data_IF_194101576394
#
_entry.id   IF_194101576394
#
_cell.length_a   1.000
_cell.length_b   1.000
_cell.length_c   1.000
_cell.angle_alpha   90.00
_cell.angle_beta   90.00
_cell.angle_gamma   90.00
#
_symmetry.space_group_name_H-M   'P 1'
#
loop_
_entity.id
_entity.type
_entity.pdbx_description
1 polymer ?
#
# COMPACT_ATOMS: atom_id res chain seq x y z
N UNK A 1 -16.03 2.80 9.78
CA UNK A 1 -15.50 1.62 8.98
C UNK A 1 -14.00 1.27 9.27
N UNK A 2 -14.00 0.46 9.45
CA UNK A 2 -12.75 0.24 10.48
C UNK A 2 -12.22 -0.58 8.86
N UNK A 3 -10.64 0.23 8.52
CA UNK A 3 -9.57 -0.28 7.26
C UNK A 3 -8.28 -1.25 8.07
N UNK A 4 -8.61 -2.19 8.25
CA UNK A 4 -7.18 -3.27 8.30
C UNK A 4 -6.64 -3.73 7.30
N UNK A 5 -4.94 -3.03 6.93
CA UNK A 5 -4.19 -3.45 5.93
C UNK A 5 -3.06 -3.76 6.84
N UNK A 6 -3.04 -5.29 6.80
CA UNK A 6 -1.39 -5.86 7.46
C UNK A 6 -0.39 -6.18 6.38
N UNK A 7 0.66 -5.52 6.80
CA UNK A 7 1.64 -6.07 5.53
C UNK A 7 2.77 -6.65 6.48
N UNK A 8 3.39 -8.17 6.21
CA UNK A 8 4.46 -8.85 6.51
C UNK A 8 3.48 -10.38 7.00
N UNK A 9 3.98 -11.53 6.33
CA UNK A 9 4.81 -12.41 6.35
C UNK A 9 5.79 -13.64 4.94
N UNK A 10 6.63 -13.47 4.92
CA UNK A 10 7.57 -14.68 4.23
C UNK A 10 7.97 -13.76 2.76
N UNK A 11 8.71 -13.51 2.66
CA UNK A 11 9.65 -12.77 1.42
C UNK A 11 9.13 -11.42 1.07
N UNK A 12 10.43 -10.49 1.90
CA UNK A 12 10.94 -9.39 1.18
C UNK A 12 9.97 -8.30 0.43
N UNK A 13 10.13 -7.01 0.85
CA UNK A 13 9.69 -5.93 -0.15
C UNK A 13 11.41 -5.73 -0.71
N UNK A 14 11.17 -6.27 -1.95
CA UNK A 14 12.24 -6.17 -2.73
C UNK A 14 12.24 -4.76 -4.00
N UNK A 15 12.83 -4.05 -3.72
CA UNK A 15 13.18 -3.04 -4.46
C UNK A 15 14.44 -3.29 -5.16
N UNK A 16 13.96 -3.51 -6.45
CA UNK A 16 15.16 -4.11 -7.62
C UNK A 16 15.39 -2.45 -8.26
N UNK A 17 17.05 -2.53 -8.41
CA UNK A 17 17.29 -1.14 -9.40
C UNK A 17 18.31 -1.33 -9.96
N UNK A 18 18.42 -0.68 -11.40
CA UNK A 18 19.93 -0.96 -11.94
C UNK A 18 20.77 0.92 -11.80
N UNK A 19 21.98 0.90 -11.22
CA UNK A 19 22.40 2.23 -11.11
C UNK A 19 23.04 2.52 -12.11
N UNK A 20 22.98 3.98 -12.63
CA UNK A 20 22.92 4.57 -13.69
C UNK A 20 24.71 4.37 -13.95
N UNK A 21 25.20 4.10 -15.19
CA UNK A 21 26.76 3.74 -15.35
C UNK A 21 27.42 5.00 -14.74
N UNK A 22 28.20 4.71 -13.57
CA UNK A 22 29.02 5.16 -13.24
C UNK A 22 30.25 5.68 -13.89
N UNK A 23 30.20 7.27 -14.87
CA UNK A 23 31.59 7.68 -15.74
C UNK A 23 32.55 8.08 -14.71
N UNK A 24 33.40 7.22 -14.49
CA UNK A 24 34.76 7.11 -14.18
C UNK A 24 35.78 8.20 -14.64
N UNK A 25 35.70 9.99 -14.01
CA UNK A 25 36.60 10.90 -14.31
C UNK A 25 38.22 9.68 -14.22
N UNK A 26 38.16 9.63 -15.51
CA UNK A 26 40.22 9.83 -15.62
C UNK A 26 41.10 11.26 -15.14
N UNK A 27 40.70 11.06 -13.67
CA UNK A 27 41.63 11.96 -13.13
C UNK A 27 43.23 12.00 -13.81
N UNK A 28 43.48 13.15 -14.61
CA UNK A 28 44.90 13.27 -14.61
C UNK A 28 45.91 14.03 -13.31
N UNK A 29 46.93 13.31 -13.47
CA UNK A 29 47.86 13.26 -11.90
C UNK A 29 48.82 14.54 -12.27
N UNK A 30 48.05 15.95 -11.96
CA UNK A 30 49.12 17.41 -11.19
C UNK A 30 49.76 17.28 -10.20
N UNK A 31 51.20 16.92 -10.14
CA UNK A 31 51.87 17.02 -9.46
C UNK A 31 52.02 18.79 -8.80
N UNK A 32 51.74 18.85 -7.77
CA UNK A 32 52.00 20.46 -7.26
C UNK A 32 52.72 20.30 -6.10
N UNK A 33 53.98 21.21 -5.89
CA UNK A 33 54.50 20.83 -4.91
C UNK A 33 54.18 21.64 -3.64
N UNK A 34 54.50 20.91 -2.17
CA UNK A 34 54.09 21.28 -0.99
C UNK A 34 54.49 22.49 -0.62
N UNK A 35 53.46 23.90 -0.18
CA UNK A 35 53.67 25.06 0.53
C UNK A 35 53.51 24.62 1.79
N UNK A 36 54.43 24.88 2.90
CA UNK A 36 53.89 24.87 4.37
C UNK A 36 53.36 26.28 4.66
N UNK A 37 52.29 26.33 5.04
CA UNK A 37 52.20 27.59 5.52
C UNK A 37 51.47 27.34 7.10
N UNK A 38 51.96 27.57 8.70
CA UNK A 38 51.49 27.74 9.69
C UNK A 38 50.31 28.82 9.66
N UNK A 39 49.21 28.45 10.40
CA UNK A 39 48.92 29.41 11.63
C UNK A 39 47.50 29.08 12.50
N UNK A 40 47.51 29.02 13.35
CA UNK A 40 46.86 29.47 14.75
C UNK A 40 44.97 28.39 14.48
N UNK A 41 45.77 27.18 15.82
CA UNK A 41 44.04 27.17 15.92
C UNK A 41 43.15 28.14 16.70
N UNK A 42 42.14 28.15 16.19
CA UNK A 42 41.18 28.82 17.57
C UNK A 42 40.53 27.90 18.58
N UNK A 43 40.63 28.50 19.62
CA UNK A 43 39.77 28.17 21.24
C UNK A 43 38.50 27.66 20.63
N UNK A 44 38.05 26.42 21.54
CA UNK A 44 36.58 26.35 21.71
C UNK A 44 35.75 27.04 21.98
N UNK A 45 34.60 27.08 21.77
CA UNK A 45 33.46 28.05 22.16
C UNK A 45 32.76 27.06 22.98
N UNK A 46 32.79 27.15 24.41
CA UNK A 46 31.54 27.00 24.97
C UNK A 46 30.36 27.29 24.56
N UNK A 47 29.29 26.68 24.23
CA UNK A 47 27.76 26.89 23.98
C UNK A 47 27.04 26.34 24.82
N UNK A 48 26.35 27.29 25.25
CA UNK A 48 26.04 26.82 26.84
C UNK A 48 24.53 25.76 26.70
N UNK A 49 24.21 25.02 27.25
CA UNK A 49 22.91 24.26 27.40
C UNK A 49 21.98 24.96 27.46
N UNK A 50 20.70 25.20 26.41
CA UNK A 50 19.67 25.58 27.48
C UNK A 50 19.16 24.88 28.52
N UNK A 51 18.51 25.38 30.11
CA UNK A 51 17.85 25.21 31.20
C UNK A 51 16.15 25.12 30.41
N UNK A 52 16.08 24.09 30.04
CA UNK A 52 14.32 23.78 29.60
C UNK A 52 13.61 23.87 31.44
N UNK A 53 12.80 24.81 31.78
CA UNK A 53 12.57 24.84 32.99
C UNK A 53 11.36 23.80 32.42
N UNK A 54 11.01 22.84 33.87
CA UNK A 54 9.58 21.93 33.57
C UNK A 54 8.62 22.66 33.79
N UNK A 55 7.31 22.67 32.85
CA UNK A 55 6.49 23.30 32.70
C UNK A 55 5.31 22.08 32.96
N UNK A 56 4.98 22.42 34.45
CA UNK A 56 3.55 21.27 34.58
C UNK A 56 2.78 21.48 34.02
N UNK A 57 2.40 20.73 33.29
CA UNK A 57 1.23 20.34 32.44
C UNK A 57 0.20 20.29 32.94
N UNK A 58 -0.76 21.43 33.44
CA UNK A 58 -2.13 20.65 34.38
C UNK A 58 -2.77 19.79 33.30
N UNK A 59 -3.20 18.15 33.97
CA UNK A 59 -4.46 17.82 33.46
C UNK A 59 -5.92 18.03 33.42
N UNK A 60 -5.92 18.33 32.30
CA UNK A 60 -7.47 18.48 32.47
C UNK A 60 -8.40 17.31 32.57
N UNK A 61 -8.51 16.78 34.01
CA UNK A 61 -9.56 15.71 33.53
C UNK A 61 -10.81 16.45 32.96
N UNK A 62 -10.99 15.73 31.81
CA UNK A 62 -12.52 15.63 31.17
C UNK A 62 -13.00 14.06 31.90
N UNK A 63 -14.06 14.47 32.47
CA UNK A 63 -15.33 13.75 33.39
C UNK A 63 -16.11 13.31 32.43
N UNK A 64 -16.47 12.27 31.25
CA UNK A 64 -17.18 11.74 30.34
C UNK A 64 -18.68 11.72 31.82
N UNK A 65 -19.35 12.76 31.76
CA UNK A 65 -20.71 13.05 32.29
C UNK A 65 -22.27 11.52 31.31
N UNK A 66 -22.16 10.91 31.72
CA UNK A 66 -22.95 10.04 31.07
C UNK A 66 -24.38 10.55 31.21
N UNK A 67 -24.79 10.90 30.13
CA UNK A 67 -26.16 11.57 29.73
C UNK A 67 -27.03 10.50 29.27
N UNK A 68 -27.59 10.06 29.95
CA UNK A 68 -28.59 8.59 29.61
C UNK A 68 -29.15 9.21 28.65
N UNK A 69 -29.63 8.14 27.68
CA UNK A 69 -30.33 8.08 26.77
C UNK A 69 -31.66 7.45 27.09
N UNK A 70 -32.83 7.87 26.79
CA UNK A 70 -34.27 7.05 27.21
C UNK A 70 -34.37 6.24 26.50
N UNK A 71 -35.04 5.34 27.79
CA UNK A 71 -35.70 3.99 27.76
C UNK A 71 -36.71 4.28 27.38
N UNK A 72 -36.62 3.77 26.18
CA UNK A 72 -38.58 3.39 25.45
C UNK A 72 -39.32 2.29 25.78
N UNK A 73 -40.06 2.33 26.86
CA UNK A 73 -40.56 1.14 27.22
C UNK A 73 -42.05 1.08 26.18
N UNK A 74 -41.35 -0.20 25.31
CA UNK A 74 -42.44 -0.67 24.57
C UNK A 74 -43.72 -1.08 25.67
N UNK A 75 -45.15 -0.60 25.02
CA UNK A 75 -46.37 -1.33 26.18
C UNK A 75 -46.31 -2.83 25.27
N UNK A 76 -46.54 -3.83 25.99
CA UNK A 76 -47.36 -5.02 25.65
C UNK A 76 -48.99 -4.54 25.22
N UNK A 77 -49.28 -3.96 23.77
CA UNK A 77 -50.91 -3.93 23.23
C UNK A 77 -50.55 -5.38 23.64
N UNK A 78 -51.53 -6.38 24.43
CA UNK A 78 -52.46 -7.71 23.66
C UNK A 78 -53.76 -6.99 22.94
N UNK A 79 -53.67 -7.20 21.66
CA UNK A 79 -55.02 -7.25 21.26
C UNK A 79 -55.18 -8.28 20.53
N UNK A 80 -56.57 -9.14 21.51
CA UNK A 80 -57.24 -10.19 20.85
C UNK A 80 -57.87 -9.91 19.99
N UNK A 81 -57.33 -10.29 18.41
CA UNK A 81 -58.16 -10.71 17.51
C UNK A 81 -58.71 -11.79 17.65
N UNK A 82 -60.23 -11.94 17.59
CA UNK A 82 -61.22 -12.87 17.52
C UNK A 82 -61.14 -14.09 16.31
N UNK A 83 -60.75 -14.74 15.92
CA UNK A 83 -60.46 -15.64 14.62
C UNK A 83 -62.10 -15.75 14.39
N UNK A 84 -61.70 -15.16 13.02
CA UNK A 84 -63.17 -15.53 12.23
C UNK A 84 -62.56 -17.11 10.95
N UNK A 85 -63.01 -18.22 11.29
CA UNK A 85 -62.96 -19.06 10.20
C UNK A 85 -62.95 -18.47 9.10
N UNK A 86 -62.25 -18.26 8.05
CA UNK A 86 -62.52 -18.17 6.99
C UNK A 86 -62.12 -19.47 5.88
N UNK A 87 -63.07 -19.92 4.93
CA UNK A 87 -62.71 -21.04 4.85
C UNK A 87 -61.83 -21.27 4.00
N UNK A 88 -61.11 -22.29 3.94
CA UNK A 88 -59.47 -23.03 3.48
C UNK A 88 -59.98 -23.42 2.09
N UNK A 89 -59.96 -22.33 1.26
CA UNK A 89 -59.45 -22.86 -0.48
C UNK A 89 -57.75 -23.43 -0.11
N UNK A 90 -57.49 -24.13 -0.64
CA UNK A 90 -56.04 -24.50 -0.56
C UNK A 90 -55.96 -24.71 -2.24
N UNK A 91 -55.30 -23.32 -2.72
CA UNK A 91 -54.70 -23.57 -3.77
C UNK A 91 -53.24 -23.81 -3.58
N UNK A 92 -52.92 -25.40 -4.22
CA UNK A 92 -51.90 -25.32 -3.98
C UNK A 92 -51.16 -25.07 -5.75
N UNK A 93 -50.34 -23.91 -5.49
CA UNK A 93 -49.85 -23.07 -6.63
C UNK A 93 -48.24 -23.77 -5.90
N UNK A 94 -47.84 -24.42 -6.77
CA UNK A 94 -46.88 -25.33 -7.11
C UNK A 94 -45.47 -23.94 -7.35
N UNK A 95 -45.06 -23.70 -6.57
CA UNK A 95 -44.32 -22.32 -6.85
C UNK A 95 -43.27 -23.37 -7.61
N UNK A 96 -43.61 -22.96 -9.17
CA UNK A 96 -42.11 -23.18 -9.84
C UNK A 96 -41.20 -22.24 -9.71
N UNK A 97 -40.17 -22.28 -8.85
CA UNK A 97 -39.22 -21.40 -8.27
C UNK A 97 -38.25 -21.50 -9.85
N UNK A 98 -38.31 -20.46 -10.95
CA UNK A 98 -37.66 -19.96 -11.92
C UNK A 98 -36.36 -19.75 -11.76
N UNK A 99 -35.68 -20.45 -11.73
CA UNK A 99 -34.35 -20.84 -11.66
C UNK A 99 -33.53 -19.25 -11.97
N UNK A 100 -33.68 -18.35 -11.42
CA UNK A 100 -33.23 -17.08 -12.08
C UNK A 100 -31.93 -17.42 -12.77
N UNK A 101 -31.39 -16.78 -13.77
CA UNK A 101 -30.17 -17.28 -14.55
C UNK A 101 -29.01 -16.50 -13.54
N UNK A 102 -27.93 -17.21 -13.09
CA UNK A 102 -27.22 -16.65 -12.49
C UNK A 102 -26.46 -16.49 -13.34
N UNK A 103 -26.33 -14.93 -13.23
CA UNK A 103 -25.50 -14.53 -14.93
C UNK A 103 -23.73 -14.63 -14.07
N UNK A 104 -23.32 -15.82 -14.59
CA UNK A 104 -22.04 -16.49 -14.38
C UNK A 104 -21.25 -15.52 -15.20
N UNK A 105 -20.74 -13.78 -15.30
CA UNK A 105 -20.30 -13.34 -15.81
C UNK A 105 -19.12 -13.92 -16.10
N UNK A 106 -18.67 -14.16 -16.72
CA UNK A 106 -17.37 -15.11 -17.89
C UNK A 106 -17.09 -14.18 -18.82
N UNK A 107 -16.02 -13.48 -16.99
CA UNK A 107 -15.56 -12.03 -18.05
C UNK A 107 -14.29 -12.57 -18.89
N UNK A 108 -15.00 -12.68 -20.35
CA UNK A 108 -13.60 -13.06 -21.45
C UNK A 108 -12.75 -11.84 -21.67
N UNK A 109 -11.32 -12.12 -20.92
CA UNK A 109 -10.34 -11.49 -21.07
C UNK A 109 -10.10 -10.92 -22.51
N UNK A 110 -10.84 -10.35 -23.01
CA UNK A 110 -9.97 -10.01 -24.73
C UNK A 110 -8.56 -9.40 -24.14
N UNK A 111 -7.93 -10.41 -24.87
CA UNK A 111 -6.56 -10.25 -24.92
C UNK A 111 -5.90 -8.79 -26.28
N UNK A 112 -5.87 -8.10 -25.63
CA UNK A 112 -6.13 -6.93 -26.76
C UNK A 112 -4.36 -6.48 -27.08
N UNK A 113 -3.92 -6.48 -27.98
CA UNK A 113 -2.69 -6.60 -29.02
C UNK A 113 -1.79 -7.53 -28.19
N UNK A 114 -0.97 -8.24 -29.50
CA UNK A 114 -0.07 -9.12 -29.22
C UNK A 114 1.02 -7.79 -29.55
N UNK A 115 1.32 -7.30 -28.81
CA UNK A 115 2.44 -5.99 -28.88
C UNK A 115 3.83 -7.23 -27.92
N UNK A 116 4.80 -8.05 -29.01
CA UNK A 116 5.64 -8.70 -28.65
C UNK A 116 6.85 -7.45 -27.71
N UNK A 117 5.91 -7.50 -26.45
CA UNK A 117 7.03 -6.31 -25.39
C UNK A 117 8.24 -6.94 -25.30
N UNK A 118 9.22 -6.11 -25.14
CA UNK A 118 10.46 -6.08 -24.79
C UNK A 118 10.21 -7.40 -23.48
N UNK A 119 10.94 -8.54 -23.14
CA UNK A 119 11.42 -9.20 -21.59
C UNK A 119 11.71 -8.17 -20.64
N UNK A 120 11.14 -8.07 -19.62
CA UNK A 120 12.16 -7.34 -18.32
C UNK A 120 13.46 -7.85 -18.00
N UNK A 121 14.34 -6.81 -18.22
CA UNK A 121 16.02 -6.38 -18.00
C UNK A 121 15.77 -7.34 -16.31
N UNK A 122 16.88 -8.53 -15.91
CA UNK A 122 17.44 -8.44 -14.40
C UNK A 122 17.88 -7.03 -14.09
N UNK A 123 17.28 -7.13 -12.77
CA UNK A 123 17.53 -6.17 -12.12
C UNK A 123 18.31 -6.74 -10.70
N UNK A 124 19.11 -5.85 -10.22
CA UNK A 124 20.05 -5.74 -9.14
C UNK A 124 19.19 -5.86 -7.81
N UNK A 125 19.25 -6.69 -6.53
CA UNK A 125 17.97 -6.26 -5.67
C UNK A 125 18.86 -5.39 -4.47
N UNK A 126 18.43 -3.92 -4.45
CA UNK A 126 18.75 -2.77 -3.89
C UNK A 126 18.36 -2.81 -2.16
N UNK A 127 17.32 -3.33 -1.68
CA UNK A 127 16.80 -3.08 -0.61
C UNK A 127 15.73 -4.19 -0.14
N UNK A 128 15.59 -4.80 0.84
CA UNK A 128 14.70 -6.16 1.05
C UNK A 128 14.49 -5.19 2.61
N UNK A 129 13.17 -5.84 3.20
CA UNK A 129 12.95 -5.64 4.81
C UNK A 129 11.50 -6.32 4.95
N UNK A 130 12.01 -7.12 6.32
CA UNK A 130 10.81 -7.80 6.32
C UNK A 130 10.10 -7.22 7.78
N UNK A 131 10.73 -6.29 8.35
CA UNK A 131 9.75 -5.64 10.16
C UNK A 131 9.98 -6.55 10.91
N UNK A 132 10.82 -7.57 10.58
CA UNK A 132 11.02 -8.81 12.09
C UNK A 132 11.75 -8.11 13.21
N UNK A 133 12.84 -6.86 12.77
CA UNK A 133 13.68 -6.16 13.66
C UNK A 133 13.44 -4.54 14.30
N UNK A 134 12.06 -4.24 13.62
CA UNK A 134 11.50 -3.08 14.13
C UNK A 134 12.27 -1.44 13.57
N UNK A 135 13.35 -2.13 13.06
CA UNK A 135 14.54 -0.91 12.58
C UNK A 135 13.90 -0.28 11.15
N UNK A 136 13.57 1.04 11.30
CA UNK A 136 12.72 1.82 9.89
C UNK A 136 13.80 2.86 9.75
N UNK A 137 15.11 2.80 10.07
CA UNK A 137 15.92 3.59 9.78
C UNK A 137 15.96 4.03 7.68
N UNK A 138 15.29 3.20 7.18
CA UNK A 138 15.40 3.39 5.73
C UNK A 138 13.65 3.97 5.70
N UNK A 139 12.90 4.11 6.05
CA UNK A 139 11.54 4.09 6.49
C UNK A 139 10.97 5.69 6.64
N UNK A 140 10.72 6.53 5.69
CA UNK A 140 9.82 7.06 6.39
C UNK A 140 8.08 6.90 6.30
N UNK A 141 7.48 6.84 7.39
CA UNK A 141 6.61 6.11 7.72
C UNK A 141 5.42 7.60 8.34
N UNK A 142 4.44 7.27 7.51
CA UNK A 142 3.35 8.33 7.52
C UNK A 142 2.77 7.79 8.87
N UNK A 143 1.29 8.85 9.24
CA UNK A 143 0.46 8.77 10.16
C UNK A 143 -0.03 7.05 9.82
N UNK A 144 -0.42 6.51 11.13
CA UNK A 144 -1.37 5.10 11.15
C UNK A 144 -0.51 4.40 10.82
N UNK A 145 0.71 4.08 10.51
CA UNK A 145 1.54 2.93 10.39
C UNK A 145 1.41 2.95 11.63
N UNK A 146 1.97 1.41 12.45
CA UNK A 146 2.12 0.83 13.29
C UNK A 146 3.24 -0.90 13.35
N UNK A 147 4.31 -1.03 13.98
CA UNK A 147 4.57 -2.43 14.12
C UNK A 147 3.51 -3.02 14.98
N UNK A 148 3.28 -4.59 13.94
CA UNK A 148 2.42 -5.36 14.59
C UNK A 148 2.85 -6.89 15.09
N UNK A 149 2.87 -7.41 15.98
CA UNK A 149 2.80 -8.73 16.27
C UNK A 149 2.14 -9.29 15.02
N UNK A 150 2.58 -10.63 14.51
CA UNK A 150 1.94 -10.90 13.44
C UNK A 150 2.67 -12.44 13.32
N UNK A 151 2.16 -13.37 13.46
CA UNK A 151 2.77 -14.78 13.74
C UNK A 151 3.70 -15.05 14.40
N UNK A 152 5.16 -15.33 13.85
CA UNK A 152 5.81 -15.32 14.78
C UNK A 152 6.95 -14.12 14.77
N UNK A 153 6.86 -13.35 14.07
CA UNK A 153 7.12 -12.00 14.17
C UNK A 153 6.70 -10.44 14.16
N UNK A 154 7.08 -9.62 13.66
CA UNK A 154 6.60 -8.30 13.11
C UNK A 154 5.79 -8.44 11.49
N UNK A 155 4.86 -7.31 11.71
CA UNK A 155 4.13 -6.76 10.56
C UNK A 155 3.91 -5.52 10.44
N UNK A 156 3.97 -4.50 9.62
CA UNK A 156 3.76 -3.25 9.44
C UNK A 156 2.13 -2.99 8.81
N UNK A 157 1.41 -2.13 10.00
CA UNK A 157 0.30 -2.13 9.93
C UNK A 157 -0.04 -0.81 9.40
N UNK A 158 -0.93 -0.66 8.61
CA UNK A 158 -1.85 1.04 8.68
C UNK A 158 -3.29 0.86 9.38
N UNK A 159 -3.31 1.82 9.57
CA UNK A 159 -4.77 1.74 10.39
C UNK A 159 -5.57 3.08 9.74
N UNK A 160 -6.65 3.12 9.15
CA UNK A 160 -7.20 4.71 8.80
C UNK A 160 -6.84 5.66 8.66
N UNK A 161 -5.67 5.23 7.49
CA UNK A 161 -4.78 6.31 6.76
C UNK A 161 -4.77 5.87 5.34
N UNK A 162 -4.64 6.79 4.56
CA UNK A 162 -4.16 6.71 2.62
C UNK A 162 -2.50 7.19 3.16
N UNK A 163 -1.80 6.87 3.86
CA UNK A 163 -0.21 8.04 3.82
C UNK A 163 0.71 6.84 3.60
N UNK A 164 1.86 6.87 2.86
CA UNK A 164 2.37 5.71 2.28
C UNK A 164 3.91 5.40 3.42
N UNK A 165 4.34 4.35 3.76
CA UNK A 165 5.01 4.37 4.31
C UNK A 165 6.53 4.42 2.84
N UNK A 166 7.54 5.39 3.10
CA UNK A 166 8.11 5.83 1.63
C UNK A 166 9.38 5.14 2.32
N UNK A 167 10.16 4.08 1.49
CA UNK A 167 11.33 3.85 1.25
C UNK A 167 12.29 4.78 0.79
N UNK A 168 13.08 4.85 1.69
CA UNK A 168 14.25 6.37 1.36
C UNK A 168 15.72 6.06 0.46
N UNK A 169 15.12 5.68 -0.63
CA UNK A 169 16.28 5.82 -1.57
C UNK A 169 16.76 7.15 -2.18
N UNK A 170 17.58 7.06 -3.28
CA UNK A 170 17.97 7.90 -4.57
C UNK A 170 16.83 8.23 -5.63
N UNK A 171 16.57 8.83 -6.47
CA UNK A 171 15.90 8.35 -7.44
C UNK A 171 16.36 7.51 -7.94
N UNK A 172 15.21 6.70 -8.93
CA UNK A 172 15.89 4.99 -9.53
C UNK A 172 14.52 5.31 -11.04
N UNK A 173 15.36 5.50 -12.01
CA UNK A 173 14.81 4.85 -13.41
C UNK A 173 14.37 3.70 -13.47
N UNK A 174 14.78 2.66 -13.41
CA UNK A 174 14.28 1.23 -13.99
C UNK A 174 14.22 0.56 -12.41
N UNK A 175 12.80 0.54 -11.79
CA UNK A 175 12.82 0.03 -10.60
C UNK A 175 11.27 -1.08 -10.61
N UNK A 176 11.65 -2.15 -9.79
CA UNK A 176 10.93 -2.98 -9.24
C UNK A 176 10.39 -2.84 -8.25
N UNK A 177 9.08 -2.52 -7.53
CA UNK A 177 8.77 -2.82 -6.19
C UNK A 177 8.05 -3.84 -5.94
N UNK A 178 7.95 -4.58 -5.10
CA UNK A 178 6.94 -6.43 -4.55
C UNK A 178 6.89 -6.09 -3.24
N UNK A 179 5.63 -6.46 -3.03
CA UNK A 179 5.81 -6.73 -1.62
C UNK A 179 4.53 -7.66 -0.65
N UNK A 180 4.01 -8.09 -0.10
CA UNK A 180 3.14 -9.19 0.36
C UNK A 180 1.98 -8.15 1.47
N UNK A 181 0.94 -8.66 0.78
CA UNK A 181 0.11 -7.77 1.62
C UNK A 181 -1.13 -8.76 2.75
N UNK A 182 -1.88 -8.58 3.39
CA UNK A 182 -2.83 -9.20 3.65
C UNK A 182 -4.22 -8.27 4.06
N UNK A 183 -4.89 -8.67 3.07
CA UNK A 183 -6.29 -7.98 2.78
C UNK A 183 -7.46 -8.53 2.87
N UNK A 184 -7.94 -8.38 4.27
CA UNK A 184 -9.33 -8.99 4.77
C UNK A 184 -10.18 -7.67 4.30
N UNK A 185 -9.76 -6.45 3.97
CA UNK A 185 -10.72 -5.27 3.34
C UNK A 185 -9.74 -4.10 2.75
N UNK A 186 -10.42 -3.16 2.19
CA UNK A 186 -9.54 -1.98 1.59
C UNK A 186 -8.72 -2.60 0.77
N UNK A 187 -7.60 -1.73 0.43
CA UNK A 187 -6.89 -1.75 -1.00
C UNK A 187 -5.34 -1.49 -0.09
N UNK A 188 -4.56 -2.73 -0.86
CA UNK A 188 -2.79 -2.64 -0.85
C UNK A 188 -2.61 -1.69 -2.08
N UNK A 189 -1.20 -1.13 -2.27
CA UNK A 189 -0.93 0.10 -3.32
C UNK A 189 0.36 -0.28 -2.89
N UNK A 190 0.64 -0.03 -3.94
CA UNK A 190 2.55 0.23 -4.54
C UNK A 190 2.68 1.39 -5.26
N UNK A 191 3.72 2.05 -5.30
CA UNK A 191 3.99 3.65 -5.79
C UNK A 191 5.32 3.68 -6.41
N UNK A 192 5.46 3.52 -7.45
CA UNK A 192 7.37 3.79 -8.06
C UNK A 192 7.46 4.75 -8.78
N UNK A 193 8.99 5.30 -9.04
CA UNK A 193 9.47 6.81 -9.69
C UNK A 193 8.17 8.13 -8.85
N UNK A 194 7.78 8.22 -7.79
CA UNK A 194 7.03 9.53 -7.28
C UNK A 194 8.35 10.30 -6.98
N UNK A 195 7.63 11.46 -7.67
CA UNK A 195 8.08 12.83 -7.63
C UNK A 195 7.23 13.92 -6.89
N UNK A 196 7.55 15.01 -6.66
CA UNK A 196 6.80 15.71 -6.27
C UNK A 196 5.48 16.23 -7.42
N UNK A 197 5.05 15.47 -8.46
CA UNK A 197 4.24 15.83 -9.25
C UNK A 197 3.43 14.72 -9.98
N UNK A 198 3.94 13.24 -10.14
CA UNK A 198 3.73 12.70 -10.61
C UNK A 198 4.50 11.30 -9.39
N UNK A 199 3.90 9.98 -10.49
CA UNK A 199 3.69 8.47 -9.78
C UNK A 199 3.38 7.51 -10.04
N UNK A 200 3.84 6.21 -10.81
CA UNK A 200 3.33 5.07 -11.27
C UNK A 200 2.40 4.30 -9.83
N UNK A 201 1.35 4.30 -9.94
CA UNK A 201 0.73 3.71 -8.94
C UNK A 201 -0.09 2.15 -9.22
N UNK A 202 0.07 1.05 -8.63
CA UNK A 202 -0.80 0.05 -8.47
C UNK A 202 -1.66 -0.14 -7.30
N UNK A 203 -3.08 -0.28 -7.36
CA UNK A 203 -3.76 -0.79 -6.42
C UNK A 203 -4.16 -2.35 -6.48
N UNK A 204 -4.42 -3.37 -5.13
CA UNK A 204 -5.02 -4.56 -5.39
C UNK A 204 -6.27 -4.57 -4.66
N UNK A 205 -7.19 -4.51 -4.65
CA UNK A 205 -8.77 -4.82 -3.70
C UNK A 205 -8.88 -5.58 -3.19
N UNK A 206 -9.61 -6.18 -1.97
CA UNK A 206 -9.38 -7.30 -1.52
C UNK A 206 -11.08 -8.18 -2.30
N UNK A 207 -11.54 -7.42 -3.27
CA UNK A 207 -12.60 -8.27 -4.02
C UNK A 207 -11.77 -8.50 -5.56
N UNK A 208 -10.20 -8.38 -5.26
CA UNK A 208 -9.79 -8.80 -6.26
C UNK A 208 -9.18 -7.69 -7.91
N UNK A 209 -9.84 -6.60 -7.88
CA UNK A 209 -9.56 -5.63 -8.69
C UNK A 209 -8.44 -4.79 -8.74
N UNK A 210 -7.57 -4.49 -9.79
CA UNK A 210 -6.50 -4.65 -10.20
C UNK A 210 -6.60 -3.03 -10.49
N UNK A 211 -6.24 -2.25 -10.51
CA UNK A 211 -6.06 -0.78 -11.01
C UNK A 211 -4.68 -0.13 -11.25
N UNK A 212 -4.27 0.12 -11.79
CA UNK A 212 -3.05 0.88 -12.56
C UNK A 212 -2.76 2.43 -12.99
N UNK A 213 -2.51 3.24 -12.12
CA UNK A 213 -2.71 4.66 -12.16
C UNK A 213 -1.22 5.26 -12.57
N UNK A 214 -1.72 6.90 -13.66
CA UNK A 214 -0.37 7.62 -13.42
C UNK A 214 -0.76 8.62 -13.13
N UNK A 215 -0.06 9.30 -12.01
CA UNK A 215 -0.42 10.59 -11.59
C UNK A 215 -1.64 10.91 -11.36
N UNK A 216 -2.23 9.66 -9.87
CA UNK A 216 -3.67 9.47 -10.03
C UNK A 216 -4.76 9.00 -11.38
N UNK A 217 -4.48 9.22 -12.46
CA UNK A 217 -5.22 8.78 -13.57
C UNK A 217 -5.36 7.79 -13.53
N UNK A 218 -6.24 7.08 -13.79
CA UNK A 218 -6.54 5.54 -14.02
C UNK A 218 -6.08 5.08 -16.09
N UNK A 219 -4.84 4.05 -15.74
CA UNK A 219 -4.44 3.79 -17.42
C UNK A 219 -5.02 2.22 -17.69
N UNK A 220 -4.82 1.25 -16.74
CA UNK A 220 -5.76 0.18 -17.14
C UNK A 220 -6.24 -0.44 -15.54
N UNK A 221 -7.39 -1.38 -15.93
CA UNK A 221 -7.92 -2.32 -14.63
C UNK A 221 -7.36 -3.38 -15.52
N UNK A 222 -7.74 -4.59 -14.20
CA UNK A 222 -7.42 -6.04 -14.54
C UNK A 222 -8.38 -6.60 -13.45
N UNK A 223 -9.02 -7.91 -13.75
CA UNK A 223 -9.83 -8.57 -12.68
C UNK A 223 -8.53 -9.58 -11.77
N UNK A 224 -8.55 -10.04 -11.01
CA UNK A 224 -7.74 -10.93 -10.58
C UNK A 224 -8.87 -12.04 -9.19
N UNK A 225 -8.46 -12.66 -8.73
CA UNK A 225 -8.91 -13.92 -7.89
C UNK A 225 -9.27 -12.83 -6.60
N UNK A 226 -10.71 -12.66 -6.00
CA UNK A 226 -10.52 -12.10 -4.54
C UNK A 226 -9.41 -12.58 -3.47
N UNK A 227 -9.29 -11.54 -2.32
CA UNK A 227 -8.63 -11.98 -1.28
C UNK A 227 -9.56 -12.63 -0.63
N UNK A 228 -9.59 -14.18 0.05
CA UNK A 228 -9.93 -14.55 1.46
C UNK A 228 -9.11 -14.19 2.37
N UNK A 229 -10.43 -14.08 3.72
CA UNK A 229 -9.50 -13.57 5.32
C UNK A 229 -8.62 -14.33 5.51
N UNK A 230 -7.38 -13.50 5.79
CA UNK A 230 -6.06 -14.47 6.37
C UNK A 230 -4.93 -15.02 5.14
N UNK A 231 -5.21 -14.36 3.98
CA UNK A 231 -4.27 -14.59 2.61
C UNK A 231 -3.78 -13.68 2.51
N UNK A 232 -2.43 -13.98 2.26
CA UNK A 232 -1.33 -12.90 2.50
C UNK A 232 -0.97 -12.99 0.50
N UNK A 233 -1.08 -11.66 -0.05
CA UNK A 233 -0.77 -11.72 -1.77
C UNK A 233 -0.04 -10.78 -2.22
N UNK A 234 1.41 -11.68 -2.69
CA UNK A 234 2.04 -10.74 -3.39
C UNK A 234 1.69 -10.04 -4.59
N UNK A 235 1.92 -8.74 -4.30
CA UNK A 235 1.51 -7.66 -5.58
C UNK A 235 3.37 -6.71 -6.09
N UNK A 236 3.01 -7.18 -7.35
CA UNK A 236 4.28 -6.56 -7.90
C UNK A 236 4.28 -5.32 -8.72
N UNK A 237 5.14 -4.33 -8.91
CA UNK A 237 4.88 -3.20 -9.85
C UNK A 237 6.37 -3.09 -9.92
N UNK A 238 6.19 -3.41 -11.57
CA UNK A 238 7.86 -2.81 -12.40
C UNK A 238 7.02 -1.84 -13.26
N UNK A 239 8.33 -1.02 -13.17
CA UNK A 239 8.64 0.22 -14.36
C UNK A 239 10.04 0.40 -14.63
N UNK A 240 9.77 -0.03 -16.19
CA UNK A 240 11.29 -0.35 -16.79
C UNK A 240 11.13 0.46 -18.25
N UNK A 241 11.92 0.84 -18.24
CA UNK A 241 11.95 1.82 -19.32
C UNK A 241 11.08 2.74 -19.65
N UNK A 242 9.85 2.27 -20.62
CA UNK A 242 8.67 2.66 -21.07
C UNK A 242 7.32 1.84 -20.68
N UNK A 243 7.62 0.60 -20.51
CA UNK A 243 6.91 -0.57 -20.28
C UNK A 243 6.70 -1.09 -18.73
N UNK A 244 5.31 -1.02 -18.23
CA UNK A 244 4.68 -0.90 -17.25
C UNK A 244 4.17 -2.44 -16.64
N UNK A 245 4.61 -3.43 -15.62
CA UNK A 245 4.44 -4.41 -15.87
C UNK A 245 3.52 -4.55 -14.11
N UNK A 246 2.50 -5.24 -14.11
CA UNK A 246 2.00 -5.51 -12.68
C UNK A 246 1.34 -7.34 -12.60
N UNK A 247 2.10 -7.25 -11.20
CA UNK A 247 1.85 -8.99 -11.06
C UNK A 247 0.90 -9.25 -9.58
N UNK A 248 0.05 -10.24 -9.66
CA UNK A 248 -0.44 -10.75 -8.45
C UNK A 248 -0.17 -12.13 -8.44
N UNK A 249 0.62 -12.55 -7.35
CA UNK A 249 1.06 -14.17 -7.03
C UNK A 249 1.58 -14.21 -7.93
N UNK A 250 2.81 -13.67 -8.74
CA UNK A 250 3.51 -14.19 -10.05
C UNK A 250 2.82 -14.14 -10.90
N UNK A 251 1.59 -13.89 -11.26
CA UNK A 251 0.61 -14.14 -12.65
C UNK A 251 1.02 -12.53 -12.85
N UNK A 252 0.86 -12.17 -14.06
CA UNK A 252 0.99 -10.87 -14.74
C UNK A 252 -0.39 -10.55 -15.17
N UNK A 253 -0.93 -9.39 -14.90
CA UNK A 253 -1.87 -9.46 -14.72
C UNK A 253 -2.45 -7.85 -16.01
N UNK A 254 -1.69 -6.95 -15.58
CA UNK A 254 -1.38 -5.95 -16.78
C UNK A 254 -0.09 -6.16 -17.15
N UNK A 255 -0.21 -5.33 -18.30
CA UNK A 255 1.26 -4.79 -19.01
C UNK A 255 0.64 -3.97 -20.37
N UNK A 256 1.46 -2.85 -20.19
CA UNK A 256 1.15 -1.63 -20.85
C UNK A 256 2.53 -0.76 -21.05
N UNK A 257 2.47 -0.27 -22.49
CA UNK A 257 3.33 0.73 -23.08
C UNK A 257 2.96 1.99 -22.51
N UNK A 258 4.15 2.84 -21.84
CA UNK A 258 3.89 3.86 -21.44
C UNK A 258 4.39 4.78 -22.91
N UNK A 259 3.96 5.88 -23.61
CA UNK A 259 4.75 6.27 -25.06
C UNK A 259 5.52 7.40 -24.05
N UNK A 260 5.06 7.91 -22.90
CA UNK A 260 5.86 9.24 -22.51
C UNK A 260 5.88 9.18 -20.57
N UNK A 261 7.01 8.10 -20.30
CA UNK A 261 7.45 7.60 -18.98
C UNK A 261 8.01 8.54 -18.00
N UNK A 262 7.48 8.33 -16.84
CA UNK A 262 7.65 9.32 -16.14
C UNK A 262 9.41 9.24 -15.53
N UNK A 263 9.59 10.29 -15.23
CA UNK A 263 11.41 10.38 -15.04
C UNK A 263 11.45 9.59 -13.64
N UNK A 264 12.25 9.56 -12.96
CA UNK A 264 13.09 8.75 -12.28
C UNK A 264 12.93 9.39 -10.77
N UNK A 265 12.51 8.33 -9.90
CA UNK A 265 12.04 9.16 -8.63
C UNK A 265 11.95 8.06 -7.61
N UNK A 266 11.75 8.07 -6.43
CA UNK A 266 11.55 6.98 -5.11
C UNK A 266 10.47 6.36 -5.73
#
# INVERSE_FOLDING_TARGET
MCFLLLVGFSQSAHVLADDPPTETPTSIPTEIPPTVVPTDTPLPTETSTPTETPTEFLSPSLTPSLTQTDIFTETPTNQITQSTPLPSLTPSATATYAVSPTLTSTMTMTATQDISLTPEPPLSLSYSDNFDRGDFSHWNLGAGWSLVAHDSGYALQVFNSSTIAKYTSSNLSDVVAQSIFLLDNGTARIVVRQTATASYAVTLSAAGQVNLYRSGILMQTAAFSPSVYGQWRTLRLSAVSDTLRVAVDGIQVIVLRDVSPLPAGT
#
